data_IF_089190749501
#
_entry.id   IF_089190749501
#
_cell.length_a   1.000
_cell.length_b   1.000
_cell.length_c   1.000
_cell.angle_alpha   90.00
_cell.angle_beta   90.00
_cell.angle_gamma   90.00
#
_symmetry.space_group_name_H-M   'P 1'
#
loop_
_entity.id
_entity.type
_entity.pdbx_description
1 polymer ?
#
# COMPACT_ATOMS: atom_id res chain seq x y z
N UNK A 1 -5.72 25.13 20.88
CA UNK A 1 -6.90 24.39 21.82
C UNK A 1 -7.26 25.59 23.06
N UNK A 2 -8.87 25.83 22.79
CA UNK A 2 -9.21 26.81 23.43
C UNK A 2 -9.17 25.95 25.09
N UNK A 3 -9.53 27.21 26.13
CA UNK A 3 -9.60 27.04 27.70
C UNK A 3 -10.55 26.19 28.15
N UNK A 4 -11.58 26.06 27.04
CA UNK A 4 -12.79 25.53 27.81
C UNK A 4 -12.14 24.16 27.47
N UNK A 5 -11.90 24.06 26.19
CA UNK A 5 -11.76 22.43 25.77
C UNK A 5 -10.63 21.93 26.74
N UNK A 6 -9.18 22.42 27.36
CA UNK A 6 -8.21 22.00 28.18
C UNK A 6 -9.41 21.79 29.49
N UNK A 7 -10.15 22.71 29.83
CA UNK A 7 -10.73 22.19 31.04
C UNK A 7 -11.83 21.04 31.42
N UNK A 8 -12.50 21.13 30.14
CA UNK A 8 -13.27 19.77 29.51
C UNK A 8 -12.49 18.28 29.62
N UNK A 9 -10.99 18.70 29.03
CA UNK A 9 -10.16 17.38 29.10
C UNK A 9 -9.64 17.47 30.44
N UNK A 10 -9.11 18.10 31.35
CA UNK A 10 -8.69 18.02 32.27
C UNK A 10 -9.61 17.42 33.50
N UNK A 11 -10.62 17.60 33.14
CA UNK A 11 -12.39 16.63 33.65
C UNK A 11 -11.98 15.08 33.48
N UNK A 12 -12.08 15.29 32.68
CA UNK A 12 -11.95 13.72 31.46
C UNK A 12 -10.26 12.96 32.16
N UNK A 13 -9.59 13.74 31.99
CA UNK A 13 -8.59 12.81 32.55
C UNK A 13 -8.86 12.74 34.11
N UNK A 14 -9.14 13.20 34.97
CA UNK A 14 -9.45 12.40 36.06
C UNK A 14 -10.34 11.71 36.46
N UNK A 15 -11.34 11.46 35.34
CA UNK A 15 -12.84 10.63 35.48
C UNK A 15 -11.93 8.92 35.08
N UNK A 16 -11.23 9.69 33.99
CA UNK A 16 -10.50 8.05 33.58
C UNK A 16 -9.39 7.61 34.26
N UNK A 17 -8.27 8.63 35.53
CA UNK A 17 -7.52 7.81 36.11
C UNK A 17 -8.41 7.13 37.97
N UNK A 18 -9.59 7.68 37.95
CA UNK A 18 -10.56 7.46 38.60
C UNK A 18 -11.35 5.64 38.54
N UNK A 19 -11.08 5.63 36.79
CA UNK A 19 -11.53 4.45 36.56
C UNK A 19 -13.19 4.30 35.33
N UNK A 20 -13.65 5.98 35.77
CA UNK A 20 -14.52 6.13 35.09
C UNK A 20 -14.87 6.35 33.38
N UNK A 21 -14.14 5.09 32.69
CA UNK A 21 -14.02 5.36 31.65
C UNK A 21 -15.35 5.20 30.67
N UNK A 22 -16.58 4.78 30.70
CA UNK A 22 -17.49 4.54 30.07
C UNK A 22 -18.21 6.14 30.12
N UNK A 23 -18.34 6.98 31.14
CA UNK A 23 -18.58 8.06 31.32
C UNK A 23 -17.37 9.09 30.92
N UNK A 24 -16.68 9.21 31.04
CA UNK A 24 -15.79 9.59 30.27
C UNK A 24 -16.42 9.51 28.93
N UNK A 25 -16.02 8.70 28.23
CA UNK A 25 -16.27 8.55 26.63
C UNK A 25 -17.72 8.88 26.41
N UNK A 26 -19.00 8.52 27.01
CA UNK A 26 -20.00 9.47 26.68
C UNK A 26 -20.30 11.04 26.84
N UNK A 27 -19.61 11.23 27.50
CA UNK A 27 -19.37 12.73 28.06
C UNK A 27 -18.45 13.65 26.87
N UNK A 28 -17.61 12.80 26.61
CA UNK A 28 -16.84 13.16 25.33
C UNK A 28 -17.37 13.19 23.91
N UNK A 29 -18.34 11.81 24.05
CA UNK A 29 -18.95 12.05 22.74
C UNK A 29 -20.11 13.03 22.56
N UNK A 30 -20.81 13.00 23.58
CA UNK A 30 -21.89 14.31 23.61
C UNK A 30 -21.50 16.04 23.86
N UNK A 31 -20.24 15.93 24.12
CA UNK A 31 -19.53 17.19 23.60
C UNK A 31 -19.11 17.38 22.52
N UNK A 32 -18.33 16.66 22.06
CA UNK A 32 -17.83 16.37 20.15
C UNK A 32 -19.14 16.40 19.45
N UNK A 33 -20.55 15.79 19.70
CA UNK A 33 -21.43 16.21 18.84
C UNK A 33 -22.08 17.75 18.65
N UNK A 34 -21.80 18.41 20.10
CA UNK A 34 -22.48 19.84 19.95
C UNK A 34 -22.02 20.61 19.45
N UNK A 35 -20.09 20.23 19.18
CA UNK A 35 -19.42 21.32 18.51
C UNK A 35 -19.72 21.39 17.13
N UNK A 36 -20.04 19.53 16.76
CA UNK A 36 -20.42 19.09 15.31
C UNK A 36 -21.82 19.79 14.39
N UNK A 37 -22.39 19.62 15.58
CA UNK A 37 -24.04 19.90 15.28
C UNK A 37 -24.18 21.37 14.95
N UNK A 38 -23.12 22.59 15.92
CA UNK A 38 -23.14 23.54 15.64
C UNK A 38 -21.81 24.04 14.46
N UNK A 39 -21.39 22.76 13.82
CA UNK A 39 -20.22 23.00 12.67
C UNK A 39 -19.15 23.45 13.06
N UNK A 40 -18.63 23.58 14.25
CA UNK A 40 -17.71 24.57 14.91
C UNK A 40 -16.14 22.89 14.51
N UNK A 41 -15.61 22.90 13.84
CA UNK A 41 -14.85 21.70 14.19
C UNK A 41 -13.92 21.68 14.28
N UNK A 42 -13.21 22.70 14.89
CA UNK A 42 -11.81 22.72 15.54
C UNK A 42 -12.17 21.86 16.80
N UNK A 43 -12.88 22.43 17.32
CA UNK A 43 -12.87 22.42 18.93
C UNK A 43 -12.89 20.70 18.85
N UNK A 44 -14.21 20.26 18.09
CA UNK A 44 -14.80 18.97 18.06
C UNK A 44 -13.36 17.90 17.78
N UNK A 45 -12.34 18.38 16.82
CA UNK A 45 -11.37 18.19 16.08
C UNK A 45 -10.01 17.38 17.50
N UNK A 46 -10.15 18.97 18.11
CA UNK A 46 -9.28 18.59 19.13
C UNK A 46 -9.34 17.86 21.03
N UNK A 47 -10.55 17.91 20.67
CA UNK A 47 -11.84 17.04 21.84
C UNK A 47 -11.24 15.44 21.69
N UNK A 48 -12.25 15.22 20.14
CA UNK A 48 -11.99 13.94 19.94
C UNK A 48 -10.41 13.17 19.81
N UNK A 49 -9.78 13.77 19.48
CA UNK A 49 -8.10 13.32 19.54
C UNK A 49 -7.93 13.22 20.70
N UNK A 50 -7.56 14.06 21.60
CA UNK A 50 -7.26 14.34 22.65
C UNK A 50 -8.02 13.17 23.72
N UNK A 51 -9.19 13.10 23.89
CA UNK A 51 -9.82 12.69 24.20
C UNK A 51 -9.86 10.84 24.04
N UNK A 52 -9.66 10.25 22.45
CA UNK A 52 -9.23 8.95 22.37
C UNK A 52 -7.57 8.84 22.55
N UNK A 53 -6.52 9.25 22.88
CA UNK A 53 -5.60 8.88 23.01
C UNK A 53 -5.71 8.81 24.87
N UNK A 54 -6.62 9.54 25.62
CA UNK A 54 -6.33 9.30 26.70
C UNK A 54 -6.81 8.24 27.28
N UNK A 55 -8.13 7.78 26.62
CA UNK A 55 -8.66 6.25 26.51
C UNK A 55 -7.88 5.63 26.18
N UNK A 56 -6.98 5.41 24.99
CA UNK A 56 -6.01 4.55 24.24
C UNK A 56 -4.71 4.15 25.32
N UNK A 57 -4.50 5.11 25.98
CA UNK A 57 -3.51 5.20 26.88
C UNK A 57 -3.87 4.38 27.86
N UNK A 58 -4.75 4.80 28.50
CA UNK A 58 -5.18 4.06 29.95
C UNK A 58 -6.27 2.50 29.70
N UNK A 59 -5.43 1.87 28.27
CA UNK A 59 -6.02 0.72 27.77
C UNK A 59 -7.57 0.38 27.68
N UNK A 60 -8.46 1.34 27.44
CA UNK A 60 -9.70 1.56 27.08
C UNK A 60 -9.74 1.43 25.28
N UNK A 61 -9.07 0.63 24.42
CA UNK A 61 -8.85 0.48 23.20
C UNK A 61 -10.43 0.47 22.78
N UNK A 62 -11.72 -0.32 22.81
CA UNK A 62 -12.65 0.05 21.98
C UNK A 62 -13.75 1.85 22.51
N UNK A 63 -13.07 1.54 23.36
CA UNK A 63 -13.98 3.43 23.40
C UNK A 63 -13.00 4.57 23.02
N UNK A 64 -11.41 4.24 23.15
CA UNK A 64 -10.56 5.08 22.32
C UNK A 64 -10.58 4.68 20.78
N UNK A 65 -10.85 3.76 20.19
CA UNK A 65 -11.11 3.42 18.68
C UNK A 65 -12.15 4.02 18.10
N UNK A 66 -13.83 4.19 18.88
CA UNK A 66 -14.71 4.66 18.55
C UNK A 66 -14.87 6.13 18.24
N UNK A 67 -14.24 6.76 19.40
CA UNK A 67 -13.51 8.24 19.57
C UNK A 67 -12.43 8.89 18.14
N UNK A 68 -12.09 7.78 17.81
CA UNK A 68 -10.75 7.51 16.54
C UNK A 68 -11.90 8.09 14.98
N UNK A 69 -12.81 6.95 14.82
CA UNK A 69 -13.48 6.55 14.12
C UNK A 69 -14.39 7.79 14.03
N UNK A 70 -15.00 8.38 15.45
CA UNK A 70 -15.84 9.45 15.26
C UNK A 70 -14.49 11.08 14.39
N UNK A 71 -13.18 11.05 14.55
CA UNK A 71 -12.69 11.86 14.33
C UNK A 71 -12.60 11.97 13.10
N UNK A 72 -12.26 11.00 12.28
CA UNK A 72 -12.29 10.63 10.54
C UNK A 72 -13.52 11.00 10.12
N UNK A 73 -14.63 10.54 10.63
CA UNK A 73 -16.09 11.51 10.17
C UNK A 73 -16.35 12.64 9.95
N UNK A 74 -15.75 13.00 11.39
CA UNK A 74 -15.36 14.89 11.75
C UNK A 74 -14.26 15.71 10.47
N UNK A 75 -13.39 14.74 9.90
CA UNK A 75 -12.48 15.23 9.31
C UNK A 75 -13.50 15.16 7.91
N UNK A 76 -14.23 13.85 7.36
CA UNK A 76 -14.35 13.61 6.23
C UNK A 76 -15.22 14.78 5.85
N UNK A 77 -16.54 15.26 7.65
CA UNK A 77 -17.45 16.04 6.90
C UNK A 77 -16.84 17.90 6.86
N UNK A 78 -15.48 18.18 7.40
CA UNK A 78 -15.37 19.05 7.70
C UNK A 78 -14.24 18.97 6.18
N UNK A 79 -14.36 18.17 5.59
CA UNK A 79 -13.36 18.50 4.04
C UNK A 79 -11.77 18.93 4.75
N UNK A 80 -11.27 18.42 5.75
CA UNK A 80 -9.87 18.70 6.58
C UNK A 80 -8.88 17.93 5.49
N UNK A 81 -8.41 18.84 5.33
CA UNK A 81 -7.25 18.78 4.25
C UNK A 81 -6.09 17.84 5.31
N UNK A 82 -4.96 16.98 4.24
CA UNK A 82 -4.30 15.82 4.45
C UNK A 82 -3.03 16.45 4.61
N UNK A 83 -2.85 17.99 5.72
CA UNK A 83 -1.95 18.47 6.20
C UNK A 83 -0.82 17.81 6.79
N UNK A 84 0.09 18.18 7.46
CA UNK A 84 1.54 18.03 8.37
C UNK A 84 0.83 17.53 9.55
N UNK A 85 0.19 18.59 10.30
CA UNK A 85 -0.65 18.45 11.72
C UNK A 85 -1.82 17.94 11.61
N UNK A 86 -2.93 17.66 10.40
CA UNK A 86 -4.00 16.45 10.87
C UNK A 86 -3.11 14.95 10.74
N UNK A 87 -2.05 14.83 9.87
CA UNK A 87 -1.58 13.57 9.81
C UNK A 87 -1.01 13.13 10.91
N UNK A 88 0.02 14.38 11.73
CA UNK A 88 1.01 13.95 12.64
C UNK A 88 -0.42 13.86 14.26
N UNK A 89 -1.18 13.85 14.06
CA UNK A 89 -2.58 13.19 15.19
C UNK A 89 -2.79 12.35 15.16
N UNK A 90 -3.13 12.03 13.45
CA UNK A 90 -3.56 10.41 13.28
C UNK A 90 -2.32 9.60 13.48
N UNK A 91 -1.06 9.56 13.23
CA UNK A 91 0.01 9.20 13.39
C UNK A 91 0.28 9.00 14.70
N UNK A 92 -0.42 9.96 15.59
CA UNK A 92 -0.12 9.64 17.17
C UNK A 92 -0.87 8.59 17.23
N UNK A 93 -2.59 9.09 17.12
CA UNK A 93 -3.57 8.00 17.24
C UNK A 93 -3.41 6.06 17.39
N UNK A 94 -2.50 6.10 15.58
CA UNK A 94 -2.47 5.22 15.16
C UNK A 94 -1.75 4.44 15.99
N UNK A 95 -0.17 4.94 16.90
CA UNK A 95 0.26 4.64 17.48
C UNK A 95 0.19 4.19 19.57
N UNK A 96 -1.21 4.66 19.46
CA UNK A 96 -1.48 4.82 20.74
C UNK A 96 -2.39 3.71 21.30
N UNK A 97 -3.01 2.57 19.81
CA UNK A 97 -3.70 1.53 19.96
C UNK A 97 -3.30 0.62 20.70
N UNK A 98 -3.60 -0.07 21.39
CA UNK A 98 -3.40 -1.67 22.13
C UNK A 98 -2.89 -2.90 20.96
N UNK A 99 -1.80 -3.60 21.01
CA UNK A 99 -2.11 -4.44 20.08
C UNK A 99 -3.57 -5.14 19.96
N UNK A 100 -3.75 -5.98 18.77
CA UNK A 100 -5.13 -6.52 18.22
C UNK A 100 -6.19 -6.13 18.43
N UNK A 101 -6.50 -4.59 19.09
CA UNK A 101 -7.61 -3.96 19.13
C UNK A 101 -8.25 -3.99 17.88
N UNK A 102 -9.30 -4.68 17.49
CA UNK A 102 -10.57 -4.74 16.70
C UNK A 102 -10.77 -3.76 16.18
N UNK A 103 -10.97 -2.67 16.67
CA UNK A 103 -11.12 -1.25 16.06
C UNK A 103 -10.07 -0.07 15.55
N UNK A 104 -9.44 -0.75 15.31
CA UNK A 104 -8.03 -0.41 14.53
C UNK A 104 -8.34 -0.67 12.99
N UNK A 105 -8.49 -1.12 12.42
CA UNK A 105 -8.95 -1.92 11.09
C UNK A 105 -9.78 -0.92 10.65
N UNK A 106 -10.98 -0.77 11.73
CA UNK A 106 -11.76 0.50 11.33
C UNK A 106 -11.80 1.64 10.97
N UNK A 107 -10.12 2.16 11.68
CA UNK A 107 -10.21 3.45 12.21
C UNK A 107 -8.76 3.88 10.29
N UNK A 108 -8.06 2.89 10.42
CA UNK A 108 -7.04 2.48 9.63
C UNK A 108 -7.91 2.54 8.08
N UNK A 109 -9.49 1.96 7.53
CA UNK A 109 -9.83 1.87 6.61
C UNK A 109 -10.60 3.77 6.67
N UNK A 110 -11.00 4.04 7.04
CA UNK A 110 -11.16 5.81 7.53
C UNK A 110 -9.95 6.37 7.16
N UNK A 111 -9.47 6.09 7.90
CA UNK A 111 -8.01 7.07 7.28
C UNK A 111 -6.96 7.04 6.02
N UNK A 112 -7.54 5.45 5.30
CA UNK A 112 -7.42 5.67 3.97
C UNK A 112 -8.15 5.97 2.88
N UNK A 113 -9.63 6.20 3.06
CA UNK A 113 -10.48 6.74 2.31
C UNK A 113 -10.81 8.57 2.35
N UNK A 114 -10.05 8.96 3.96
CA UNK A 114 -10.34 10.34 4.15
C UNK A 114 -9.17 10.76 3.23
N UNK A 115 -7.85 10.54 3.22
CA UNK A 115 -6.35 10.19 2.86
C UNK A 115 -6.99 10.27 1.16
N UNK A 116 -7.34 9.33 0.26
CA UNK A 116 -7.82 9.33 -1.09
C UNK A 116 -8.59 11.10 -1.47
N UNK A 117 -9.61 11.20 -0.86
CA UNK A 117 -10.51 12.75 -0.69
C UNK A 117 -9.43 13.77 -0.29
N UNK A 118 -8.88 14.10 0.09
CA UNK A 118 -8.64 15.29 1.24
C UNK A 118 -6.88 15.20 0.85
N UNK A 119 -6.50 14.85 0.32
CA UNK A 119 -5.08 14.35 -0.54
C UNK A 119 -5.04 15.18 -1.95
N UNK A 120 -3.18 15.20 -2.27
CA UNK A 120 -3.12 15.19 -3.89
C UNK A 120 -3.02 13.42 -4.39
N UNK A 121 -3.14 12.18 -3.71
CA UNK A 121 -2.97 11.00 -3.79
C UNK A 121 -3.76 10.33 -3.51
N UNK A 122 -4.75 9.87 -5.20
CA UNK A 122 -5.87 9.08 -5.71
C UNK A 122 -5.75 7.82 -4.66
N UNK A 123 -4.44 7.30 -4.29
CA UNK A 123 -4.63 5.93 -3.74
C UNK A 123 -4.22 6.12 -2.27
N UNK A 124 -4.40 7.50 -1.72
CA UNK A 124 -4.39 8.02 -0.08
C UNK A 124 -2.87 8.64 0.08
N UNK A 125 -2.90 9.26 1.24
CA UNK A 125 -1.38 9.58 1.56
C UNK A 125 0.01 8.78 1.83
N UNK A 126 0.87 8.68 1.09
CA UNK A 126 2.04 7.93 1.46
C UNK A 126 2.90 7.80 2.39
N UNK A 127 2.60 9.03 3.51
CA UNK A 127 3.47 9.17 4.61
C UNK A 127 2.25 7.81 5.50
N UNK A 128 1.09 8.23 5.64
CA UNK A 128 0.17 7.51 6.40
C UNK A 128 0.42 5.92 6.25
N UNK A 129 0.26 5.33 4.66
CA UNK A 129 0.65 4.01 3.96
C UNK A 129 1.68 3.71 5.27
N UNK A 130 2.82 4.72 4.57
CA UNK A 130 4.19 3.97 5.74
C UNK A 130 3.93 3.67 6.68
N UNK A 131 3.24 4.46 7.61
CA UNK A 131 3.32 4.53 9.42
C UNK A 131 2.37 3.33 9.54
N UNK A 132 1.21 3.29 9.07
CA UNK A 132 0.24 2.06 8.90
C UNK A 132 0.83 0.61 8.74
N UNK A 133 1.53 1.14 7.76
CA UNK A 133 2.44 -0.48 6.97
C UNK A 133 3.16 -1.03 7.97
N UNK A 134 3.97 0.19 8.61
CA UNK A 134 4.95 -0.62 9.42
C UNK A 134 4.44 -0.97 10.85
N UNK A 135 2.94 -0.43 11.50
CA UNK A 135 2.41 -1.00 12.33
C UNK A 135 2.22 -2.42 12.02
N UNK A 136 1.40 -2.50 11.08
CA UNK A 136 1.09 -3.64 10.93
C UNK A 136 2.27 -5.20 10.42
N UNK A 137 3.62 -4.64 10.28
CA UNK A 137 4.66 -5.15 10.13
C UNK A 137 5.03 -5.64 10.99
N UNK A 138 5.18 -5.00 12.47
CA UNK A 138 5.44 -4.84 14.06
C UNK A 138 4.87 -5.50 14.48
N UNK A 139 3.20 -5.69 13.82
CA UNK A 139 2.68 -6.85 14.58
C UNK A 139 2.37 -8.08 13.84
N UNK A 140 3.04 -8.39 12.87
CA UNK A 140 3.59 -9.91 12.23
C UNK A 140 1.38 -9.89 11.03
N UNK A 141 1.24 -8.76 10.53
CA UNK A 141 0.52 -9.10 9.82
C UNK A 141 0.22 -8.49 8.58
N UNK A 142 1.30 -9.67 7.97
CA UNK A 142 1.79 -9.39 6.90
C UNK A 142 0.96 -9.11 5.85
N UNK A 143 -0.40 -9.60 5.49
CA UNK A 143 -1.29 -9.35 4.02
C UNK A 143 -1.35 -7.20 4.72
N UNK A 144 -1.93 -7.22 5.33
CA UNK A 144 -2.10 -6.13 5.39
C UNK A 144 -1.08 -4.70 5.96
N UNK A 145 0.01 -5.21 6.14
CA UNK A 145 1.17 -4.58 5.78
C UNK A 145 1.46 -4.38 4.33
N UNK A 146 1.72 -5.36 3.65
CA UNK A 146 1.79 -5.68 1.97
C UNK A 146 0.94 -4.29 1.56
N UNK A 147 -0.11 -4.75 1.70
CA UNK A 147 -1.13 -3.26 1.07
C UNK A 147 -0.60 -1.68 1.22
N UNK A 148 -0.03 -1.45 2.43
CA UNK A 148 0.00 -0.32 2.70
C UNK A 148 1.53 -0.06 2.51
N UNK A 149 2.51 -0.71 2.31
CA UNK A 149 3.95 -0.65 1.85
C UNK A 149 3.94 -0.35 0.54
N UNK A 150 3.43 -1.09 0.08
CA UNK A 150 3.27 -0.72 -1.45
C UNK A 150 3.08 0.50 -1.61
N UNK A 151 2.18 1.36 -0.79
CA UNK A 151 1.65 2.60 -1.58
C UNK A 151 2.43 3.26 -0.63
N UNK A 152 3.03 3.22 0.01
CA UNK A 152 3.89 4.62 0.96
C UNK A 152 5.21 5.38 0.70
N UNK A 153 6.10 5.47 1.43
CA UNK A 153 6.78 6.74 1.05
C UNK A 153 8.07 5.37 0.60
N UNK A 154 9.42 6.12 -0.15
CA UNK A 154 10.83 5.31 -0.07
C UNK A 154 11.45 4.50 1.08
N UNK A 155 11.02 5.07 2.11
CA UNK A 155 11.48 4.16 3.25
C UNK A 155 10.68 2.58 3.56
N UNK A 156 9.36 2.64 2.67
CA UNK A 156 8.30 1.55 2.98
C UNK A 156 9.12 -0.16 2.17
N UNK A 157 9.68 0.74 1.37
CA UNK A 157 10.61 -0.57 0.43
C UNK A 157 11.69 -1.61 1.52
N UNK A 158 11.88 -0.21 2.47
CA UNK A 158 12.82 -1.26 3.41
C UNK A 158 12.05 -2.08 4.12
N UNK A 159 10.95 -1.46 5.20
CA UNK A 159 10.17 -2.36 5.50
C UNK A 159 9.31 -3.39 5.21
N UNK A 160 8.85 -3.43 4.22
CA UNK A 160 8.66 -4.32 3.19
C UNK A 160 9.59 -5.71 3.12
N UNK A 161 10.67 -4.91 2.84
CA UNK A 161 11.83 -6.06 2.38
C UNK A 161 12.31 -6.85 4.19
N UNK A 162 12.14 -6.59 4.69
CA UNK A 162 12.48 -6.98 5.96
C UNK A 162 11.59 -7.89 6.51
N UNK A 163 10.33 -7.56 6.11
CA UNK A 163 9.09 -8.17 6.79
C UNK A 163 8.88 -9.75 6.06
N UNK A 164 9.35 -9.65 4.86
CA UNK A 164 9.32 -10.49 3.72
C UNK A 164 10.43 -11.57 4.02
N UNK A 165 11.71 -10.97 4.07
CA UNK A 165 12.92 -11.30 4.53
C UNK A 165 12.75 -12.35 5.81
N UNK A 166 12.22 -11.88 6.80
CA UNK A 166 11.86 -12.21 8.31
C UNK A 166 11.32 -13.69 8.11
N UNK A 167 9.74 -12.99 7.51
CA UNK A 167 8.70 -14.75 7.02
C UNK A 167 9.61 -15.62 5.83
N UNK A 168 10.52 -14.99 5.24
CA UNK A 168 11.27 -15.99 4.75
C UNK A 168 12.44 -16.63 5.55
N UNK A 169 12.87 -16.35 6.48
CA UNK A 169 13.83 -17.23 7.49
C UNK A 169 13.26 -18.25 8.33
N UNK A 170 12.35 -18.26 8.19
CA UNK A 170 11.60 -19.52 9.01
C UNK A 170 11.76 -20.80 8.08
N UNK A 171 11.59 -20.50 6.56
CA UNK A 171 11.29 -21.49 5.48
C UNK A 171 12.86 -22.02 4.76
N UNK A 172 12.60 -22.71 3.57
CA UNK A 172 13.61 -23.34 2.84
C UNK A 172 14.23 -22.59 2.16
N UNK A 173 15.55 -22.66 1.96
CA UNK A 173 16.28 -21.44 1.09
C UNK A 173 15.82 -21.46 -0.12
N UNK A 174 15.23 -22.43 -0.93
CA UNK A 174 14.65 -22.99 -2.02
C UNK A 174 13.15 -21.66 -2.12
N UNK A 175 12.84 -21.62 -1.56
CA UNK A 175 11.55 -20.72 -1.05
C UNK A 175 11.79 -19.07 -1.20
N UNK A 176 12.85 -18.89 -1.35
CA UNK A 176 13.17 -17.39 -1.05
C UNK A 176 13.39 -16.74 -2.45
N UNK A 177 12.92 -17.15 -3.80
CA UNK A 177 12.00 -16.24 -4.34
C UNK A 177 11.29 -16.21 -4.50
N UNK A 178 10.17 -16.81 -3.81
CA UNK A 178 9.04 -16.42 -3.52
C UNK A 178 8.47 -14.97 -2.64
N UNK A 179 9.24 -14.95 -2.00
CA UNK A 179 9.14 -13.98 -0.70
C UNK A 179 9.76 -12.55 -1.35
N UNK A 180 10.86 -12.80 -2.10
CA UNK A 180 11.33 -11.22 -2.65
C UNK A 180 10.43 -10.82 -3.76
N UNK A 181 9.97 -11.89 -4.63
CA UNK A 181 8.39 -11.59 -5.61
C UNK A 181 7.63 -10.56 -4.72
N UNK A 182 7.39 -11.41 -3.60
CA UNK A 182 5.75 -10.22 -2.75
C UNK A 182 6.43 -8.88 -2.99
N UNK A 183 8.06 -8.61 -2.75
CA UNK A 183 8.40 -7.25 -2.24
C UNK A 183 8.01 -6.33 -3.39
N UNK A 184 8.07 -7.47 -4.85
CA UNK A 184 8.86 -6.98 -5.67
C UNK A 184 7.64 -6.67 -6.95
N UNK A 185 6.68 -8.02 -7.09
CA UNK A 185 5.36 -7.50 -7.85
C UNK A 185 4.66 -6.27 -7.16
N UNK A 186 4.04 -6.28 -6.30
CA UNK A 186 3.02 -5.38 -5.94
C UNK A 186 3.75 -3.82 -6.50
N UNK A 187 5.02 -3.48 -6.42
CA UNK A 187 6.13 -2.35 -6.45
C UNK A 187 5.85 -1.82 -7.92
N UNK A 188 5.96 -3.22 -8.87
CA UNK A 188 6.10 -3.17 -9.91
C UNK A 188 4.21 -2.98 -10.77
N UNK A 189 3.44 -3.61 -9.96
CA UNK A 189 1.89 -3.20 -10.48
C UNK A 189 1.35 -1.83 -10.42
N UNK A 190 2.19 -1.17 -9.36
CA UNK A 190 1.59 0.52 -8.96
C UNK A 190 2.87 1.05 -9.76
N UNK A 191 3.46 0.94 -10.71
CA UNK A 191 4.52 1.93 -11.57
C UNK A 191 5.73 2.07 -10.75
N UNK A 192 6.31 2.19 -9.18
CA UNK A 192 7.17 1.92 -8.60
C UNK A 192 8.12 1.61 -8.65
N UNK A 193 9.11 0.85 -10.40
CA UNK A 193 10.15 0.69 -10.22
C UNK A 193 11.32 0.89 -9.52
N UNK A 194 11.71 1.78 -8.67
CA UNK A 194 12.77 2.14 -8.21
C UNK A 194 12.28 1.54 -6.61
N UNK A 195 11.19 1.32 -5.89
CA UNK A 195 11.01 0.76 -4.91
C UNK A 195 10.83 -0.84 -5.08
N UNK A 196 10.48 -1.32 -6.37
CA UNK A 196 10.90 -2.85 -6.43
C UNK A 196 12.38 -3.05 -6.96
N UNK A 197 13.41 -1.90 -7.56
CA UNK A 197 14.96 -2.63 -7.46
C UNK A 197 15.31 -2.42 -5.92
N UNK A 198 14.81 -1.58 -5.28
CA UNK A 198 15.17 -1.25 -3.79
C UNK A 198 14.46 -2.58 -2.26
N UNK A 199 13.47 -2.72 -3.02
CA UNK A 199 13.30 -4.23 -2.12
C UNK A 199 13.81 -5.31 -2.56
N UNK A 200 14.27 -5.77 -4.00
CA UNK A 200 14.66 -6.89 -4.16
C UNK A 200 16.13 -6.90 -4.03
N UNK A 201 16.99 -5.47 -4.07
CA UNK A 201 18.41 -5.37 -3.57
C UNK A 201 18.79 -5.64 -1.82
N UNK A 202 17.40 -4.88 -1.24
CA UNK A 202 17.83 -5.33 0.24
C UNK A 202 17.47 -6.45 0.56
N UNK A 203 16.65 -7.45 -0.21
CA UNK A 203 16.44 -8.71 0.36
C UNK A 203 17.21 -9.78 -0.32
N UNK A 204 18.20 -9.69 -1.47
CA UNK A 204 19.23 -10.35 -2.06
C UNK A 204 20.30 -10.02 -1.25
N UNK A 205 20.83 -8.78 -1.00
CA UNK A 205 21.96 -8.21 -0.13
C UNK A 205 21.64 -9.41 1.56
N UNK A 206 20.77 -9.28 2.28
CA UNK A 206 20.54 -9.67 3.52
C UNK A 206 20.69 -11.33 3.17
N UNK A 207 20.07 -11.92 2.17
CA UNK A 207 19.93 -13.73 1.65
C UNK A 207 21.94 -13.78 1.55
N UNK A 208 22.13 -13.13 0.59
CA UNK A 208 23.91 -13.44 0.92
C UNK A 208 25.05 -13.18 1.78
N UNK A 209 24.40 -12.06 2.96
CA UNK A 209 24.72 -12.17 3.70
C UNK A 209 24.74 -13.64 4.67
N UNK A 210 23.67 -13.98 5.32
CA UNK A 210 22.80 -14.95 6.09
C UNK A 210 23.37 -16.37 5.36
N UNK A 211 23.37 -16.76 4.08
CA UNK A 211 23.91 -17.40 3.27
C UNK A 211 25.00 -18.19 2.50
N UNK A 212 26.63 -17.78 2.87
CA UNK A 212 27.44 -17.37 1.72
C UNK A 212 27.67 -18.61 1.21
N UNK A 213 26.86 -19.67 1.53
CA UNK A 213 26.87 -21.26 0.35
C UNK A 213 26.14 -21.21 -0.57
N UNK A 214 25.26 -19.85 -1.29
CA UNK A 214 24.61 -19.63 -2.21
C UNK A 214 25.86 -19.62 -3.49
N UNK A 215 26.55 -19.87 -3.59
CA UNK A 215 27.75 -18.93 -4.91
C UNK A 215 27.00 -18.02 -5.64
N UNK A 216 26.93 -17.19 -4.75
CA UNK A 216 27.00 -15.66 -5.93
C UNK A 216 27.32 -15.33 -6.66
N UNK A 217 26.97 -15.42 -7.66
CA UNK A 217 27.86 -14.33 -8.71
C UNK A 217 27.54 -12.77 -9.01
N UNK A 218 28.51 -12.10 -8.89
CA UNK A 218 27.90 -10.90 -9.51
C UNK A 218 28.59 -10.13 -10.63
N UNK A 219 27.73 -9.62 -11.55
CA UNK A 219 27.79 -9.61 -13.07
C UNK A 219 27.13 -8.05 -12.88
N UNK A 220 28.77 -7.11 -13.22
CA UNK A 220 28.42 -5.47 -13.28
C UNK A 220 28.37 -5.63 -14.63
N UNK A 221 28.06 -4.35 -15.13
CA UNK A 221 28.13 -3.58 -16.35
C UNK A 221 27.91 -2.39 -15.94
N UNK A 222 28.44 -1.22 -16.99
CA UNK A 222 28.27 0.11 -17.06
C UNK A 222 27.06 0.83 -16.66
N UNK A 223 26.05 0.15 -17.07
CA UNK A 223 24.53 0.74 -16.77
C UNK A 223 23.80 -0.03 -15.52
N UNK A 224 24.19 -1.55 -15.15
CA UNK A 224 23.47 -2.20 -14.46
C UNK A 224 24.30 -3.38 -13.39
N UNK A 225 23.93 -3.44 -12.48
CA UNK A 225 24.68 -4.93 -11.35
C UNK A 225 23.78 -5.28 -10.81
N UNK A 226 23.80 -6.88 -11.18
CA UNK A 226 22.86 -8.39 -11.13
C UNK A 226 23.86 -9.04 -10.27
N UNK A 227 23.09 -10.01 -9.37
CA UNK A 227 23.26 -10.94 -9.01
C UNK A 227 22.39 -12.17 -9.33
N UNK A 228 23.88 -13.23 -9.52
CA UNK A 228 23.32 -14.55 -9.93
C UNK A 228 23.48 -15.29 -9.19
N UNK A 229 22.20 -16.30 -8.85
CA UNK A 229 22.13 -17.48 -7.71
C UNK A 229 21.91 -18.54 -8.67
N UNK A 230 23.10 -19.34 -8.84
CA UNK A 230 22.76 -20.63 -9.40
C UNK A 230 22.12 -21.31 -9.39
N UNK A 231 21.52 -21.98 -7.64
CA UNK A 231 20.35 -22.40 -7.34
C UNK A 231 18.89 -22.28 -7.33
N UNK A 232 19.14 -20.64 -7.24
CA UNK A 232 17.96 -19.89 -7.26
C UNK A 232 17.36 -19.41 -8.73
N UNK A 233 17.06 -19.72 -9.84
CA UNK A 233 16.72 -19.59 -10.88
C UNK A 233 15.50 -18.63 -11.09
N UNK A 234 14.37 -18.48 -9.96
CA UNK A 234 13.77 -17.23 -9.91
C UNK A 234 13.92 -16.13 -9.60
N UNK A 235 14.96 -15.93 -8.63
CA UNK A 235 15.92 -14.25 -7.97
C UNK A 235 16.53 -14.13 -9.28
N UNK A 236 17.28 -14.82 -10.39
CA UNK A 236 17.48 -14.29 -11.41
C UNK A 236 16.94 -13.67 -12.11
N UNK A 237 15.18 -14.56 -12.34
CA UNK A 237 14.57 -13.73 -12.86
C UNK A 237 13.87 -12.97 -12.32
N UNK A 238 13.91 -12.29 -11.28
CA UNK A 238 13.49 -11.17 -10.98
C UNK A 238 13.98 -9.72 -11.42
N UNK A 239 15.44 -10.06 -11.16
CA UNK A 239 16.67 -9.18 -11.80
C UNK A 239 16.74 -9.01 -12.72
N UNK A 240 16.74 -9.99 -13.64
CA UNK A 240 16.57 -9.39 -14.77
C UNK A 240 15.13 -8.87 -15.65
N UNK A 241 13.81 -9.46 -15.04
CA UNK A 241 12.68 -8.65 -15.05
C UNK A 241 12.98 -7.10 -14.81
N UNK A 242 13.62 -7.09 -13.76
CA UNK A 242 13.80 -5.62 -13.49
C UNK A 242 14.85 -4.54 -14.32
N UNK A 243 15.61 -5.15 -15.10
CA UNK A 243 16.31 -4.89 -16.04
C UNK A 243 15.81 -4.61 -16.99
N UNK A 244 14.61 -5.71 -17.72
CA UNK A 244 14.04 -5.86 -18.92
C UNK A 244 12.98 -4.35 -18.92
N UNK A 245 12.09 -4.10 -17.42
CA UNK A 245 11.43 -3.17 -17.26
C UNK A 245 11.94 -1.81 -17.82
N UNK A 246 13.25 -1.77 -17.47
CA UNK A 246 14.43 -0.58 -17.60
C UNK A 246 14.55 -0.37 -18.96
N UNK A 247 14.68 -1.00 -19.26
CA UNK A 247 14.91 -1.34 -21.05
C UNK A 247 13.38 -0.91 -22.25
N UNK A 248 12.21 -1.51 -21.69
CA UNK A 248 11.21 -1.34 -22.31
C UNK A 248 11.13 -2.70 -23.71
N UNK A 249 11.45 -3.35 -23.93
CA UNK A 249 12.21 -4.10 -24.85
C UNK A 249 11.27 -5.37 -24.42
N UNK A 250 10.06 -5.32 -25.41
CA UNK A 250 9.04 -6.86 -25.45
C UNK A 250 9.59 -7.71 -25.58
N UNK A 251 10.78 -8.11 -26.32
CA UNK A 251 11.35 -9.33 -27.35
C UNK A 251 12.03 -10.29 -25.85
N UNK A 252 12.88 -9.08 -24.95
CA UNK A 252 13.18 -9.38 -23.67
C UNK A 252 12.48 -10.00 -22.79
N UNK A 253 11.30 -9.31 -22.41
CA UNK A 253 10.20 -10.05 -21.54
C UNK A 253 9.72 -11.42 -22.00
N UNK A 254 9.76 -11.58 -23.26
CA UNK A 254 9.00 -12.84 -24.13
C UNK A 254 10.03 -13.83 -24.08
N UNK A 255 11.33 -13.53 -24.18
CA UNK A 255 12.89 -14.40 -24.05
C UNK A 255 12.71 -14.82 -22.39
N UNK A 256 12.90 -14.04 -21.27
CA UNK A 256 12.97 -14.09 -20.01
C UNK A 256 11.92 -15.11 -19.80
N UNK A 257 10.53 -15.07 -19.87
CA UNK A 257 9.28 -15.99 -19.78
C UNK A 257 9.66 -17.20 -20.34
N UNK A 258 9.88 -17.59 -21.70
CA UNK A 258 10.48 -18.60 -22.81
C UNK A 258 11.40 -19.01 -21.65
N UNK A 259 12.55 -18.39 -21.60
CA UNK A 259 14.05 -19.10 -20.46
C UNK A 259 13.16 -19.34 -19.33
N UNK A 260 13.00 -19.00 -18.60
CA UNK A 260 12.14 -19.37 -17.12
C UNK A 260 10.55 -19.97 -17.12
N UNK A 261 10.22 -20.72 -18.23
CA UNK A 261 8.31 -21.14 -18.32
C UNK A 261 8.48 -22.48 -17.28
N UNK A 262 9.41 -23.46 -17.18
CA UNK A 262 9.16 -24.35 -16.10
C UNK A 262 8.82 -24.01 -15.25
N UNK A 263 9.90 -22.86 -14.32
CA UNK A 263 9.76 -22.37 -12.70
C UNK A 263 8.70 -21.39 -12.91
N UNK A 264 8.35 -20.73 -13.66
CA UNK A 264 7.32 -19.86 -13.58
C UNK A 264 5.92 -20.35 -13.40
N UNK A 265 5.66 -21.28 -14.21
CA UNK A 265 4.65 -22.35 -14.21
C UNK A 265 4.36 -22.80 -12.86
N UNK A 266 5.59 -23.37 -12.17
CA UNK A 266 5.63 -24.05 -10.75
C UNK A 266 5.10 -23.00 -9.72
N UNK A 267 5.77 -21.61 -9.73
CA UNK A 267 5.70 -20.57 -9.09
C UNK A 267 4.83 -20.32 -9.22
N UNK A 268 3.39 -20.12 -10.01
CA UNK A 268 2.14 -19.55 -10.20
C UNK A 268 1.98 -18.02 -10.71
N UNK A 269 3.30 -17.63 -11.45
CA UNK A 269 3.12 -16.57 -11.26
C UNK A 269 2.63 -15.73 -12.85
N UNK A 270 1.79 -16.03 -13.18
CA UNK A 270 1.04 -16.15 -14.86
C UNK A 270 0.37 -14.73 -14.47
N UNK A 271 -0.34 -14.18 -13.87
CA UNK A 271 -1.08 -12.99 -13.34
C UNK A 271 -0.22 -12.12 -13.33
N UNK A 272 0.61 -12.16 -12.39
CA UNK A 272 1.24 -10.82 -11.89
C UNK A 272 2.27 -10.22 -13.14
N UNK A 273 2.21 -11.16 -13.87
CA UNK A 273 3.46 -11.21 -15.11
C UNK A 273 2.82 -10.95 -16.31
N UNK A 274 1.04 -11.53 -16.43
CA UNK A 274 0.62 -10.92 -17.54
C UNK A 274 0.47 -8.90 -17.54
N UNK A 275 -0.30 -8.32 -16.55
CA UNK A 275 -0.51 -7.40 -16.22
C UNK A 275 1.18 -6.69 -16.21
N UNK A 276 2.28 -7.28 -15.69
CA UNK A 276 3.99 -6.33 -16.13
C UNK A 276 3.90 -6.59 -17.60
N UNK A 277 3.68 -7.46 -18.21
CA UNK A 277 3.57 -7.56 -19.56
C UNK A 277 2.83 -6.76 -19.88
N UNK A 278 1.77 -6.20 -19.77
CA UNK A 278 0.70 -5.51 -20.38
C UNK A 278 1.38 -3.72 -19.84
N UNK A 279 1.65 -3.35 -18.36
CA UNK A 279 1.73 -2.25 -18.15
C UNK A 279 3.28 -1.42 -18.70
N UNK A 280 4.60 -2.68 -18.89
CA UNK A 280 5.46 -2.32 -19.31
C UNK A 280 5.67 -2.70 -20.88
N UNK A 281 5.42 -3.46 -21.17
CA UNK A 281 5.90 -4.12 -22.96
C UNK A 281 5.04 -3.81 -23.83
N UNK A 282 3.53 -3.55 -23.41
CA UNK A 282 2.17 -3.25 -23.94
C UNK A 282 1.66 -4.24 -25.15
N UNK A 283 1.83 -6.01 -24.49
CA UNK A 283 1.26 -6.70 -24.34
C UNK A 283 0.19 -7.21 -24.05
N UNK A 284 -1.00 -7.00 -24.83
CA UNK A 284 -2.56 -7.39 -24.38
C UNK A 284 -2.61 -8.45 -23.73
N UNK A 285 -2.87 -9.01 -22.87
CA UNK A 285 -3.17 -10.07 -22.18
C UNK A 285 -4.58 -10.96 -22.70
N UNK A 286 -4.45 -11.76 -23.24
CA UNK A 286 -5.76 -12.59 -23.87
C UNK A 286 -6.99 -12.34 -23.24
N UNK A 287 -7.83 -11.92 -23.95
CA UNK A 287 -9.18 -11.69 -22.70
C UNK A 287 -9.61 -12.92 -22.59
N UNK A 288 -9.73 -13.56 -21.32
CA UNK A 288 -10.21 -14.94 -21.48
C UNK A 288 -11.64 -14.91 -22.20
N UNK A 289 -11.73 -15.65 -23.29
CA UNK A 289 -13.33 -15.45 -24.16
C UNK A 289 -14.44 -16.32 -22.92
N UNK A 290 -15.48 -15.64 -22.77
CA UNK A 290 -15.83 -16.94 -21.33
C UNK A 290 -16.81 -17.59 -23.19
N UNK A 291 -16.55 -18.70 -22.37
CA UNK A 291 -16.90 -20.01 -23.40
C UNK A 291 -18.05 -19.93 -24.23
N UNK A 292 -19.41 -19.76 -23.00
CA UNK A 292 -20.66 -19.59 -23.46
C UNK A 292 -20.87 -18.18 -24.43
N UNK A 293 -20.25 -16.87 -23.90
CA UNK A 293 -20.53 -15.80 -25.06
C UNK A 293 -20.05 -15.82 -26.02
N UNK A 294 -18.93 -16.81 -26.56
CA UNK A 294 -18.16 -17.18 -27.88
C UNK A 294 -19.49 -17.80 -28.66
N UNK A 295 -19.79 -18.90 -28.14
CA UNK A 295 -21.33 -19.81 -27.95
C UNK A 295 -22.21 -19.17 -28.43
N UNK A 296 -22.39 -18.27 -27.77
CA UNK A 296 -23.73 -17.73 -27.70
C UNK A 296 -23.87 -16.39 -29.32
N UNK A 297 -22.42 -16.12 -29.19
CA UNK A 297 -21.78 -14.76 -30.24
C UNK A 297 -22.15 -15.90 -31.54
N UNK A 298 -20.94 -16.73 -31.53
CA UNK A 298 -21.01 -17.69 -32.56
C UNK A 298 -22.83 -18.03 -33.12
N UNK A 299 -23.72 -18.68 -32.34
CA UNK A 299 -25.07 -19.21 -32.82
C UNK A 299 -25.96 -17.87 -33.18
N UNK A 300 -25.43 -16.25 -32.53
CA UNK A 300 -26.12 -15.36 -32.68
C UNK A 300 -25.56 -14.54 -33.95
N UNK A 301 -24.57 -14.56 -34.29
CA UNK A 301 -24.01 -13.36 -35.46
C UNK A 301 -23.32 -14.01 -35.91
N UNK A 302 -24.04 -14.92 -36.86
CA UNK A 302 -23.99 -15.94 -38.29
C UNK A 302 -24.18 -15.11 -39.32
N UNK A 303 -23.77 -13.72 -39.39
CA UNK A 303 -24.15 -12.66 -40.01
C UNK A 303 -23.78 -11.18 -40.05
N UNK A 304 -22.46 -10.98 -41.04
CA UNK A 304 -22.03 -10.03 -41.13
C UNK A 304 -22.75 -8.44 -40.80
N UNK A 305 -22.50 -7.97 -39.51
CA UNK A 305 -22.94 -6.53 -38.94
C UNK A 305 -22.42 -5.39 -39.02
N UNK A 306 -22.50 -4.74 -39.57
CA UNK A 306 -21.19 -3.35 -39.99
C UNK A 306 -21.97 -2.05 -38.53
N UNK A 307 -22.56 -2.68 -37.90
CA UNK A 307 -22.00 -1.55 -37.22
C UNK A 307 -21.90 -2.11 -35.35
N UNK A 308 -20.90 -2.71 -35.46
CA UNK A 308 -20.01 -2.92 -34.24
C UNK A 308 -19.68 -1.87 -33.48
N UNK A 309 -19.77 -1.08 -32.57
CA UNK A 309 -19.49 -0.08 -31.31
C UNK A 309 -18.23 -0.56 -31.13
N UNK A 310 -17.44 1.16 -31.59
CA UNK A 310 -15.81 1.51 -31.21
C UNK A 310 -15.59 0.96 -30.22
N UNK A 311 -14.70 0.58 -29.00
CA UNK A 311 -14.14 0.27 -27.92
C UNK A 311 -13.33 1.39 -27.97
N UNK A 312 -13.47 1.96 -26.73
CA UNK A 312 -13.06 3.28 -26.27
C UNK A 312 -11.53 2.56 -25.54
N UNK A 313 -10.36 3.29 -26.23
CA UNK A 313 -8.70 3.44 -25.99
C UNK A 313 -8.81 3.45 -24.69
N UNK A 314 -8.35 2.42 -23.47
CA UNK A 314 -7.63 3.07 -22.15
C UNK A 314 -6.27 3.84 -22.33
N UNK A 315 -6.38 4.70 -21.47
CA UNK A 315 -4.83 5.51 -21.39
C UNK A 315 -4.10 4.55 -21.06
N UNK A 316 -2.61 4.57 -22.02
CA UNK A 316 -1.51 3.76 -21.76
C UNK A 316 -0.93 5.21 -20.63
N UNK A 317 -0.24 4.82 -19.15
CA UNK A 317 0.69 5.46 -18.48
C UNK A 317 1.98 5.42 -19.33
N UNK A 318 2.45 7.11 -19.94
CA UNK A 318 3.46 7.33 -20.78
C UNK A 318 3.22 8.66 -21.35
N UNK A 319 1.74 8.66 -21.90
CA UNK A 319 1.79 10.24 -22.60
C UNK A 319 1.79 11.34 -21.74
N UNK A 320 3.08 12.02 -21.42
CA UNK A 320 3.37 13.58 -21.07
C UNK A 320 3.12 14.53 -22.30
N UNK A 321 2.09 15.04 -21.64
CA UNK A 321 1.76 16.50 -22.60
C UNK A 321 2.90 17.39 -22.58
N UNK A 322 2.87 17.34 -24.38
CA UNK A 322 4.14 18.22 -24.76
C UNK A 322 4.54 19.58 -23.82
N UNK A 323 5.63 19.80 -23.48
CA UNK A 323 5.66 21.20 -23.40
C UNK A 323 5.75 22.39 -23.97
N UNK A 324 5.10 23.63 -23.63
CA UNK A 324 4.57 24.27 -24.40
C UNK A 324 6.41 25.41 -25.02
N UNK A 325 6.19 25.82 -26.13
CA UNK A 325 7.16 26.31 -26.74
C UNK A 325 7.79 27.27 -26.08
N UNK A 326 8.65 27.66 -25.87
CA UNK A 326 9.30 28.77 -25.14
C UNK A 326 9.39 30.46 -25.97
N UNK A 327 8.71 31.50 -25.21
CA UNK A 327 8.71 32.57 -25.66
C UNK A 327 10.03 32.93 -26.34
N UNK A 328 10.01 33.57 -27.72
CA UNK A 328 11.02 34.07 -28.15
C UNK A 328 10.29 35.74 -27.80
N UNK A 329 11.60 36.60 -27.45
CA UNK A 329 11.53 37.51 -27.13
C UNK A 329 11.07 38.59 -28.56
#
# INVERSE_FOLDING_TARGET
MSAKIQKVLGRQKSRIEEGDYYEAHQQLRTIANRYVKSQDYTPAIDLLSSGASLLLKAGQGGSGADLCNYLIEVYQKAEVKSDTANKARIVTLLRSFPPNEPGKKRFVGGITEWSTKNSEFPSGDPELHHVIGSLYAEEGEVYDAERHLTLGTSDSAQVFSDLEYEWYASDEPSTAPAYAARAVFPYLLVGNTRAANKALLLFTSKLSTSHPGLGVQSISSPSSDIRIYPSLPLLNFLGLLLLAVQRGGSDLFKQLKSHYAQHLKEAGWEEPLAQIGEMYFGIKIPSQSNPMFDMMSSMFMGGNNPFAAKKKEQKSVGAAAPAPPPAVD
#
